data_IF_152811804335
#
_entry.id   IF_152811804335
#
_cell.length_a   1.000
_cell.length_b   1.000
_cell.length_c   1.000
_cell.angle_alpha   90.00
_cell.angle_beta   90.00
_cell.angle_gamma   90.00
#
_symmetry.space_group_name_H-M   'P 1'
#
loop_
_entity.id
_entity.type
_entity.pdbx_description
1 polymer ?
#
# COMPACT_ATOMS: atom_id res chain seq x y z
N UNK A 1 -1.32 19.06 11.35
CA UNK A 1 -0.50 17.64 11.53
C UNK A 1 -0.97 16.40 10.80
N UNK A 2 -2.64 16.33 11.42
CA UNK A 2 -3.46 15.23 10.71
C UNK A 2 -3.03 15.11 9.15
N UNK A 3 -3.12 16.37 8.68
CA UNK A 3 -2.90 16.18 6.54
C UNK A 3 -1.98 15.47 6.31
N UNK A 4 -1.00 16.25 7.01
CA UNK A 4 0.62 16.01 6.88
C UNK A 4 0.63 14.44 6.87
N UNK A 5 0.19 13.80 7.88
CA UNK A 5 0.83 12.69 8.33
C UNK A 5 -0.19 11.41 7.18
N UNK A 6 -1.71 12.07 7.20
CA UNK A 6 -2.32 11.16 5.61
C UNK A 6 -1.36 11.40 4.52
N UNK A 7 -0.98 12.62 4.21
CA UNK A 7 -0.08 12.40 3.01
C UNK A 7 1.00 11.17 3.03
N UNK A 8 1.92 11.80 3.90
CA UNK A 8 2.79 11.17 4.10
C UNK A 8 2.48 9.63 4.37
N UNK A 9 1.49 9.02 4.64
CA UNK A 9 1.00 7.43 4.65
C UNK A 9 0.28 7.00 3.46
N UNK A 10 -0.46 8.19 2.14
CA UNK A 10 -0.34 7.41 1.02
C UNK A 10 0.81 7.32 0.33
N UNK A 11 1.57 8.82 -0.05
CA UNK A 11 3.24 8.45 -0.32
C UNK A 11 3.75 7.00 -0.22
N UNK A 12 4.04 6.76 0.96
CA UNK A 12 4.86 5.70 1.62
C UNK A 12 3.95 4.58 1.50
N UNK A 13 2.95 3.83 1.68
CA UNK A 13 1.96 3.02 0.98
C UNK A 13 2.08 2.97 -0.62
N UNK A 14 2.21 4.05 -1.13
CA UNK A 14 2.50 3.82 -2.59
C UNK A 14 3.85 3.57 -3.23
N UNK A 15 5.06 4.07 -2.62
CA UNK A 15 6.23 3.85 -2.98
C UNK A 15 6.66 2.44 -2.44
N UNK A 16 5.78 1.80 -1.02
CA UNK A 16 6.27 0.48 -0.62
C UNK A 16 5.22 -0.73 -1.90
N UNK A 17 4.16 -0.46 -1.95
CA UNK A 17 3.65 -1.27 -3.12
C UNK A 17 4.06 -1.36 -4.25
N UNK A 18 4.85 -0.24 -4.75
CA UNK A 18 5.57 -0.15 -6.15
C UNK A 18 7.15 -0.55 -5.81
N UNK A 19 7.74 -0.46 -4.46
CA UNK A 19 9.06 -1.31 -4.65
C UNK A 19 8.94 -3.12 -4.08
N UNK A 20 7.58 -3.51 -3.60
CA UNK A 20 7.70 -4.53 -3.58
C UNK A 20 7.38 -5.50 -4.82
N UNK A 21 6.42 -4.61 -5.94
CA UNK A 21 6.31 -5.08 -7.50
C UNK A 21 6.56 -5.35 -8.21
N UNK A 22 7.46 -4.10 -8.60
CA UNK A 22 8.34 -3.59 -9.67
C UNK A 22 9.86 -3.48 -9.52
N UNK A 23 10.24 -3.41 -8.28
CA UNK A 23 11.52 -3.07 -7.86
C UNK A 23 12.33 -4.78 -7.58
N UNK A 24 13.36 -4.71 -8.23
CA UNK A 24 13.88 -6.16 -7.86
C UNK A 24 14.63 -5.64 -6.52
N UNK A 25 14.81 -4.61 -5.99
CA UNK A 25 15.57 -3.98 -4.77
C UNK A 25 17.42 -4.27 -4.75
N UNK A 26 18.33 -3.79 -3.95
CA UNK A 26 19.18 -4.15 -3.89
C UNK A 26 19.79 -5.78 -3.73
N UNK A 27 20.51 -6.46 -4.26
CA UNK A 27 20.79 -8.06 -4.31
C UNK A 27 19.68 -8.56 -4.48
N UNK A 28 18.50 -8.58 -5.20
CA UNK A 28 17.33 -9.30 -5.96
C UNK A 28 16.38 -10.08 -4.56
N UNK A 29 16.02 -8.95 -3.59
CA UNK A 29 16.41 -9.77 -2.21
C UNK A 29 14.31 -9.52 -2.62
N UNK A 30 13.90 -8.24 -3.02
CA UNK A 30 12.81 -8.47 -3.31
C UNK A 30 12.41 -9.66 -4.54
N UNK A 31 13.08 -10.25 -4.99
CA UNK A 31 12.12 -11.35 -6.18
C UNK A 31 12.95 -12.41 -5.50
N UNK A 32 14.25 -12.52 -4.70
CA UNK A 32 13.49 -13.74 -3.80
C UNK A 32 12.69 -14.20 -2.99
N UNK A 33 11.95 -12.96 -2.11
CA UNK A 33 11.34 -13.14 -1.62
C UNK A 33 9.25 -13.43 -2.34
N UNK A 34 9.74 -12.64 -3.38
CA UNK A 34 8.69 -13.20 -4.05
C UNK A 34 8.84 -14.66 -4.53
N UNK A 35 9.84 -14.89 -5.00
CA UNK A 35 10.26 -16.66 -5.59
C UNK A 35 9.35 -17.54 -4.40
N UNK A 36 9.77 -16.81 -3.21
CA UNK A 36 9.87 -17.75 -1.52
C UNK A 36 8.16 -17.83 -1.45
N UNK A 37 7.30 -16.64 -1.81
CA UNK A 37 5.79 -17.11 -1.58
C UNK A 37 5.19 -17.27 -2.53
N UNK A 38 5.76 -17.55 -3.66
CA UNK A 38 5.13 -18.45 -4.74
C UNK A 38 5.63 -19.64 -4.27
N UNK A 39 6.45 -20.40 -3.97
CA UNK A 39 7.23 -21.83 -3.26
C UNK A 39 6.17 -22.15 -2.35
N UNK A 40 5.83 -21.23 -1.31
CA UNK A 40 4.89 -21.31 -0.14
C UNK A 40 3.42 -22.03 -0.51
N UNK A 41 3.25 -20.86 -1.50
CA UNK A 41 1.14 -21.00 -1.62
C UNK A 41 1.22 -19.99 -3.35
N UNK A 42 0.43 -20.35 -4.27
CA UNK A 42 0.92 -19.99 -5.77
C UNK A 42 -0.41 -18.49 -5.42
N UNK A 43 -1.31 -18.74 -4.68
CA UNK A 43 -2.33 -17.16 -4.30
C UNK A 43 -1.41 -16.57 -3.21
N UNK A 44 -0.40 -16.50 -2.77
CA UNK A 44 0.40 -15.36 -1.95
C UNK A 44 1.11 -14.84 -2.98
N UNK A 45 1.69 -15.68 -4.06
CA UNK A 45 2.84 -14.92 -4.91
C UNK A 45 1.84 -14.15 -5.73
N UNK A 46 0.63 -14.34 -6.11
CA UNK A 46 -0.18 -13.48 -6.84
C UNK A 46 -0.92 -12.67 -6.56
N UNK A 47 -0.36 -12.45 -4.98
CA UNK A 47 -0.90 -11.26 -4.03
C UNK A 47 0.45 -10.03 -4.43
N UNK A 48 1.81 -10.45 -4.74
CA UNK A 48 2.81 -9.80 -4.95
C UNK A 48 3.02 -9.26 -6.53
N UNK A 49 1.92 -9.57 -7.40
CA UNK A 49 2.11 -9.48 -9.07
C UNK A 49 1.02 -8.36 -9.12
N UNK A 50 0.09 -8.23 -8.02
CA UNK A 50 -1.19 -6.97 -8.02
C UNK A 50 -0.84 -6.07 -6.88
N UNK A 51 -0.69 -4.03 -7.48
CA UNK A 51 -0.57 -3.51 -6.52
C UNK A 51 -1.84 -3.24 -6.11
N UNK A 52 -2.93 -3.44 -6.54
CA UNK A 52 -4.13 -2.89 -5.97
C UNK A 52 -4.13 -4.59 -5.10
N UNK A 53 -3.91 -5.54 -5.10
CA UNK A 53 -4.38 -6.55 -4.02
C UNK A 53 -3.08 -6.16 -3.17
N UNK A 54 -2.13 -6.20 -3.32
CA UNK A 54 -1.05 -6.19 -2.31
C UNK A 54 -1.41 -4.44 -1.56
N UNK A 55 -1.69 -3.78 -1.83
CA UNK A 55 -1.89 -2.38 -1.51
C UNK A 55 -3.19 -2.31 -0.28
N UNK A 56 -4.29 -2.90 -0.50
CA UNK A 56 -5.22 -3.45 0.10
C UNK A 56 -4.97 -4.79 1.77
N UNK A 57 -3.84 -5.18 1.12
CA UNK A 57 -3.27 -6.17 2.83
C UNK A 57 -2.39 -4.96 3.43
N UNK A 58 -1.68 -4.66 2.64
CA UNK A 58 -0.92 -3.31 3.13
C UNK A 58 -1.22 -2.36 3.92
N UNK A 59 -2.49 -1.77 3.51
CA UNK A 59 -3.50 -1.01 4.57
C UNK A 59 -4.18 -1.63 5.64
N UNK A 60 -4.77 -3.39 5.44
CA UNK A 60 -5.15 -3.37 6.80
C UNK A 60 -4.40 -4.00 7.81
N UNK A 61 -2.63 -4.54 7.16
CA UNK A 61 -1.84 -5.40 8.07
C UNK A 61 -1.42 -3.90 8.91
N UNK A 62 -1.05 -2.34 8.28
CA UNK A 62 -0.71 -1.21 8.84
C UNK A 62 -1.67 -0.76 9.89
N UNK A 63 -3.27 -0.61 9.60
CA UNK A 63 -4.42 -0.21 10.68
C UNK A 63 -4.14 -1.50 11.52
N UNK A 64 -3.87 -3.30 11.47
CA UNK A 64 -4.21 -3.65 12.73
C UNK A 64 -2.86 -3.87 13.35
N UNK A 65 -1.32 -3.46 12.79
CA UNK A 65 -0.13 -3.01 13.83
C UNK A 65 -0.53 -2.08 14.85
N UNK A 66 -0.80 -0.96 14.00
CA UNK A 66 -1.21 0.23 14.47
C UNK A 66 -2.24 -0.29 16.27
N UNK A 67 -3.48 -0.78 15.71
CA UNK A 67 -4.13 -1.01 16.55
C UNK A 67 -3.46 -1.96 17.87
N UNK A 68 -2.44 -2.92 17.47
CA UNK A 68 -1.84 -3.91 18.13
C UNK A 68 -1.06 -3.43 18.94
N UNK A 69 0.18 -2.33 18.61
CA UNK A 69 1.49 -2.59 18.88
C UNK A 69 1.47 -1.21 19.06
N UNK A 70 1.38 -0.18 18.47
CA UNK A 70 1.41 1.58 18.38
C UNK A 70 0.68 2.31 18.73
N UNK A 71 0.81 2.96 20.02
CA UNK A 71 -0.08 4.20 20.70
C UNK A 71 -0.06 5.26 19.41
N UNK A 72 0.40 5.46 18.47
CA UNK A 72 0.45 6.70 17.87
C UNK A 72 -0.65 6.64 16.65
N UNK A 73 -1.20 7.23 16.05
CA UNK A 73 -2.20 7.31 15.08
C UNK A 73 -1.81 7.44 13.96
N UNK A 74 -0.99 6.37 12.92
CA UNK A 74 -0.58 6.45 11.74
C UNK A 74 -1.29 6.38 10.85
N UNK A 75 -2.33 5.57 10.69
CA UNK A 75 -3.80 5.35 9.83
C UNK A 75 -4.69 5.61 9.80
N UNK A 76 -5.36 6.37 8.59
CA UNK A 76 -6.34 7.16 8.68
C UNK A 76 -7.59 7.24 8.97
N UNK A 77 -8.01 6.39 9.53
CA UNK A 77 -9.16 5.74 9.99
C UNK A 77 -8.74 5.68 11.13
N UNK A 78 -7.59 5.51 11.59
CA UNK A 78 -7.18 5.17 13.44
C UNK A 78 -7.44 6.61 13.73
N UNK A 79 -6.63 7.71 13.05
CA UNK A 79 -6.93 9.11 13.17
C UNK A 79 -8.58 9.44 13.45
N UNK A 80 -8.96 9.07 13.29
CA UNK A 80 -10.82 9.74 13.21
C UNK A 80 -11.28 8.95 13.98
N UNK A 81 -11.51 7.45 13.95
CA UNK A 81 -12.08 6.72 15.03
C UNK A 81 -11.64 5.83 16.05
N UNK A 82 -10.19 6.64 16.99
CA UNK A 82 -9.49 6.54 17.81
C UNK A 82 -10.46 6.10 19.05
N UNK A 83 -11.31 7.11 19.49
CA UNK A 83 -12.06 6.78 20.41
C UNK A 83 -13.37 5.77 20.54
N UNK A 84 -13.57 5.48 19.16
CA UNK A 84 -14.69 4.39 19.51
C UNK A 84 -14.53 3.11 19.57
N UNK A 85 -13.22 2.71 19.60
CA UNK A 85 -12.86 0.82 19.33
C UNK A 85 -13.43 0.20 18.42
N UNK A 86 -13.56 0.62 17.37
CA UNK A 86 -14.61 -0.36 16.26
C UNK A 86 -13.21 -0.50 15.77
N UNK A 87 -12.53 -1.61 16.19
CA UNK A 87 -11.18 -2.02 15.00
C UNK A 87 -12.01 -3.22 13.61
N UNK A 88 -12.94 -3.46 14.12
CA UNK A 88 -13.32 -4.46 12.89
C UNK A 88 -13.96 -3.49 11.72
N UNK A 89 -14.70 -2.08 12.06
CA UNK A 89 -14.81 -0.90 11.15
C UNK A 89 -13.02 -0.65 10.58
N UNK A 90 -12.21 0.07 11.31
CA UNK A 90 -11.44 0.94 11.28
C UNK A 90 -10.61 0.11 10.11
N UNK A 91 -10.61 -1.32 10.35
CA UNK A 91 -9.15 -2.43 9.69
C UNK A 91 -9.79 -2.07 7.85
N UNK A 92 -10.79 -2.70 7.40
CA UNK A 92 -11.59 -2.64 6.16
C UNK A 92 -11.53 -1.42 5.78
N UNK A 93 -11.75 0.01 6.18
CA UNK A 93 -12.25 1.00 5.76
C UNK A 93 -10.76 2.01 5.71
N UNK A 94 -9.32 1.35 6.30
CA UNK A 94 -7.86 1.70 5.71
C UNK A 94 -7.74 0.39 4.54
N UNK A 95 -7.66 -0.44 4.49
CA UNK A 95 -7.59 -1.50 3.40
C UNK A 95 -8.24 -1.27 2.23
N UNK A 96 -9.28 -0.47 2.29
CA UNK A 96 -10.26 -0.04 0.74
C UNK A 96 -9.81 1.29 0.42
N UNK A 97 -9.58 2.17 1.26
CA UNK A 97 -9.01 3.32 0.99
C UNK A 97 -7.97 3.39 0.74
N UNK A 98 -6.69 2.81 1.39
CA UNK A 98 -5.34 2.50 0.27
C UNK A 98 -5.42 1.64 -0.70
N UNK A 99 -5.84 0.82 -1.16
CA UNK A 99 -6.34 0.79 -2.04
C UNK A 99 -6.79 1.25 -3.58
N UNK A 100 -7.69 2.36 -2.75
CA UNK A 100 -8.93 3.31 -3.69
C UNK A 100 -7.43 4.18 -3.91
N UNK A 101 -6.26 4.93 -3.03
CA UNK A 101 -5.48 5.81 -2.89
C UNK A 101 -4.56 5.54 -3.98
N UNK A 102 -4.13 4.22 -3.93
CA UNK A 102 -3.07 3.54 -4.78
C UNK A 102 -3.30 2.96 -5.95
N UNK A 103 -4.41 2.97 -6.22
CA UNK A 103 -5.11 2.66 -7.59
C UNK A 103 -5.13 4.19 -8.69
N UNK A 104 -5.95 5.09 -7.75
CA UNK A 104 -5.96 6.41 -8.31
C UNK A 104 -4.21 7.19 -8.57
N UNK A 105 -3.13 7.13 -7.96
CA UNK A 105 -2.31 6.93 -8.29
C UNK A 105 -1.46 6.68 -9.49
N UNK A 106 -1.81 5.16 -9.38
CA UNK A 106 -1.28 4.39 -10.69
C UNK A 106 -1.89 4.64 -11.56
N UNK A 107 -2.63 5.25 -12.20
CA UNK A 107 -3.60 5.81 -12.73
C UNK A 107 -3.35 7.22 -13.78
N UNK A 108 -2.88 8.24 -12.35
CA UNK A 108 -2.24 9.56 -12.60
C UNK A 108 -0.85 9.20 -13.42
N UNK A 109 0.16 8.12 -12.69
CA UNK A 109 1.56 7.82 -13.42
C UNK A 109 1.43 7.42 -14.82
N UNK A 110 0.83 6.42 -15.09
CA UNK A 110 0.13 5.85 -15.89
C UNK A 110 -0.32 7.38 -17.46
N UNK A 111 -1.25 8.09 -16.78
CA UNK A 111 -1.66 9.29 -17.52
C UNK A 111 -0.16 9.99 -17.99
N UNK A 112 0.63 10.58 -16.05
CA UNK A 112 1.60 11.45 -16.95
C UNK A 112 2.35 10.81 -18.03
N UNK A 113 3.43 9.60 -17.75
CA UNK A 113 3.87 8.51 -18.43
C UNK A 113 3.50 8.76 -20.29
N UNK A 114 2.17 9.05 -20.42
CA UNK A 114 1.77 8.71 -22.19
C UNK A 114 1.61 10.17 -22.33
N UNK A 115 1.32 11.18 -21.73
CA UNK A 115 1.44 12.42 -22.06
C UNK A 115 2.89 13.01 -22.17
N UNK A 116 4.08 12.31 -21.40
CA UNK A 116 5.26 12.98 -21.52
C UNK A 116 6.19 12.27 -22.97
N UNK A 117 5.26 11.16 -23.58
CA UNK A 117 5.87 10.40 -24.40
C UNK A 117 5.52 11.40 -25.77
N UNK A 118 4.84 12.35 -26.24
CA UNK A 118 4.58 13.19 -27.07
C UNK A 118 5.58 14.37 -27.13
N UNK A 119 6.61 14.64 -26.63
CA UNK A 119 7.91 15.15 -26.92
C UNK A 119 9.08 14.65 -27.58
N UNK A 120 9.16 13.17 -28.05
CA UNK A 120 10.29 12.84 -28.55
C UNK A 120 10.20 12.27 -29.59
N UNK A 121 9.00 13.44 -30.88
CA UNK A 121 9.44 13.68 -32.69
C UNK A 121 10.15 14.84 -32.95
#
# INVERSE_FOLDING_TARGET
MAYVVFLSYIFFSYGLTMMLIYFNGPFDIVEKFRNLMMSIHPKLGELFTCPFCLSTWIGGLFSLINYLWIPITITPFNMILNTTSMWWLIIPMDALLTCGTIWLLHVLDEYLENNSKTYED
#
